data_IF_104909540342
#
_entry.id   IF_104909540342
#
_cell.length_a   1.000
_cell.length_b   1.000
_cell.length_c   1.000
_cell.angle_alpha   90.00
_cell.angle_beta   90.00
_cell.angle_gamma   90.00
#
_symmetry.space_group_name_H-M   'P 1'
#
loop_
_entity.id
_entity.type
_entity.pdbx_description
1 polymer ?
#
# COMPACT_ATOMS: atom_id res chain seq x y z
N UNK A 1 -44.31 13.73 -18.57
CA UNK A 1 -43.89 13.49 -19.40
C UNK A 1 -42.45 13.50 -19.74
N UNK A 2 -41.70 13.97 -20.80
CA UNK A 2 -40.98 13.63 -21.48
C UNK A 2 -39.90 13.37 -21.38
N UNK A 3 -38.80 12.71 -21.47
CA UNK A 3 -38.23 11.80 -20.66
C UNK A 3 -36.95 12.63 -20.23
N UNK A 4 -36.29 12.62 -19.10
CA UNK A 4 -35.26 13.58 -18.57
C UNK A 4 -34.25 13.02 -18.66
N UNK A 5 -32.70 13.64 -19.71
CA UNK A 5 -31.74 12.70 -20.43
C UNK A 5 -31.07 12.39 -19.16
N UNK A 6 -30.69 10.74 -19.39
CA UNK A 6 -29.90 10.29 -18.88
C UNK A 6 -28.98 10.95 -17.67
N UNK A 7 -27.97 11.94 -18.09
CA UNK A 7 -27.10 12.35 -17.92
C UNK A 7 -27.78 13.44 -16.47
N UNK A 8 -28.61 14.44 -16.61
CA UNK A 8 -29.80 14.93 -15.92
C UNK A 8 -30.08 14.29 -14.54
N UNK A 9 -30.77 12.93 -14.96
CA UNK A 9 -30.66 11.60 -13.97
C UNK A 9 -29.64 11.12 -12.95
N UNK A 10 -28.43 11.37 -13.92
CA UNK A 10 -27.17 10.86 -13.08
C UNK A 10 -26.36 11.99 -11.78
N UNK A 11 -26.93 13.34 -12.62
CA UNK A 11 -26.33 14.76 -11.96
C UNK A 11 -27.29 14.12 -10.44
N UNK A 12 -28.51 14.07 -10.60
CA UNK A 12 -29.77 14.18 -9.27
C UNK A 12 -29.43 13.12 -8.34
N UNK A 13 -29.03 11.98 -8.91
CA UNK A 13 -28.99 10.49 -8.14
C UNK A 13 -27.39 10.71 -8.02
N UNK A 14 -26.32 11.54 -8.01
CA UNK A 14 -25.18 11.62 -7.67
C UNK A 14 -25.12 12.84 -6.51
N UNK A 15 -26.05 14.00 -6.35
CA UNK A 15 -26.67 14.67 -5.25
C UNK A 15 -27.09 14.58 -4.11
N UNK A 16 -27.64 13.04 -4.11
CA UNK A 16 -28.78 12.65 -2.88
C UNK A 16 -27.44 12.05 -1.81
N UNK A 17 -27.35 12.71 -0.25
CA UNK A 17 -26.31 12.37 0.17
C UNK A 17 -26.57 11.16 1.16
N UNK A 18 -27.67 10.85 1.30
CA UNK A 18 -28.25 9.76 2.30
C UNK A 18 -28.89 8.58 1.40
N UNK A 19 -28.42 7.05 2.23
CA UNK A 19 -28.98 5.82 1.34
C UNK A 19 -30.47 6.27 1.33
N UNK A 20 -30.87 6.48 2.13
CA UNK A 20 -31.97 6.39 2.68
C UNK A 20 -33.00 7.17 1.77
N UNK A 21 -32.30 8.32 1.21
CA UNK A 21 -33.11 9.54 -0.09
C UNK A 21 -33.30 8.37 -1.47
N UNK A 22 -31.66 7.53 -1.32
CA UNK A 22 -31.38 7.02 -2.75
C UNK A 22 -32.34 5.71 -2.64
N UNK A 23 -33.10 5.03 -1.39
CA UNK A 23 -34.27 4.05 -1.71
C UNK A 23 -35.53 4.61 -2.00
N UNK A 24 -35.71 5.65 -1.33
CA UNK A 24 -37.25 6.33 -1.56
C UNK A 24 -37.19 6.86 -2.79
N UNK A 25 -36.07 7.50 -3.66
CA UNK A 25 -35.54 7.71 -5.07
C UNK A 25 -36.20 6.60 -6.06
N UNK A 26 -35.67 5.46 -5.57
CA UNK A 26 -35.84 4.18 -6.31
C UNK A 26 -36.99 3.92 -6.39
N UNK A 27 -37.82 3.91 -5.40
CA UNK A 27 -39.62 3.95 -5.34
C UNK A 27 -39.95 4.70 -6.38
N UNK A 28 -39.77 5.86 -5.81
CA UNK A 28 -40.48 6.83 -6.55
C UNK A 28 -40.78 7.27 -7.77
N UNK A 29 -39.78 6.89 -9.00
CA UNK A 29 -40.27 6.67 -10.28
C UNK A 29 -39.35 5.65 -10.93
N UNK A 30 -39.78 5.23 -12.08
CA UNK A 30 -39.01 3.97 -12.66
C UNK A 30 -38.00 4.08 -13.36
N UNK A 31 -37.54 5.54 -13.85
CA UNK A 31 -36.82 6.36 -14.62
C UNK A 31 -35.39 6.67 -13.44
N UNK A 32 -35.60 6.63 -12.30
CA UNK A 32 -34.51 6.86 -11.23
C UNK A 32 -33.50 5.51 -10.78
N UNK A 33 -34.83 4.70 -11.07
CA UNK A 33 -34.45 2.93 -10.31
C UNK A 33 -32.92 2.66 -10.86
N UNK A 34 -32.68 2.25 -12.00
CA UNK A 34 -31.26 1.78 -12.46
C UNK A 34 -30.11 2.31 -12.06
N UNK A 35 -30.52 3.95 -11.77
CA UNK A 35 -29.19 4.89 -11.68
C UNK A 35 -28.98 4.70 -10.04
N UNK A 36 -30.14 4.78 -9.07
CA UNK A 36 -29.94 4.73 -7.71
C UNK A 36 -29.47 3.25 -7.61
N UNK A 37 -30.37 2.33 -7.95
CA UNK A 37 -29.63 0.85 -7.68
C UNK A 37 -27.99 0.51 -7.97
N UNK A 38 -27.62 1.30 -9.26
CA UNK A 38 -25.99 1.31 -9.30
C UNK A 38 -25.43 1.83 -8.24
N UNK A 39 -26.09 3.32 -7.83
CA UNK A 39 -25.28 3.91 -6.43
C UNK A 39 -25.41 3.28 -5.28
N UNK A 40 -26.61 2.62 -4.95
CA UNK A 40 -26.90 1.31 -3.97
C UNK A 40 -25.73 0.58 -3.57
N UNK A 41 -25.52 -0.29 -4.97
CA UNK A 41 -24.80 -1.54 -5.26
C UNK A 41 -23.58 -1.32 -5.65
N UNK A 42 -22.92 -0.61 -5.91
CA UNK A 42 -21.56 -0.47 -6.67
C UNK A 42 -20.83 -0.01 -5.87
N UNK A 43 -20.67 -0.47 -4.72
CA UNK A 43 -19.87 -0.95 -3.74
C UNK A 43 -20.92 -2.05 -2.97
N UNK A 44 -20.32 -2.81 -2.67
CA UNK A 44 -20.42 -4.18 -2.01
C UNK A 44 -19.48 -4.23 -0.75
N UNK A 45 -19.68 -4.36 0.67
CA UNK A 45 -18.44 -5.07 1.25
C UNK A 45 -19.30 -6.35 2.38
N UNK A 46 -18.64 -7.25 2.09
CA UNK A 46 -19.00 -8.73 2.66
C UNK A 46 -17.73 -9.06 4.17
N UNK A 47 -19.05 -9.50 5.18
CA UNK A 47 -17.63 -9.77 6.06
C UNK A 47 -18.25 -11.26 6.50
N UNK A 48 -16.96 -11.52 6.74
CA UNK A 48 -17.35 -13.15 7.28
C UNK A 48 -17.38 -13.09 8.66
N UNK A 49 -18.32 -12.64 9.75
CA UNK A 49 -18.55 -12.70 10.53
C UNK A 49 -20.00 -13.93 10.65
N UNK A 50 -19.78 -14.58 11.61
CA UNK A 50 -20.70 -15.35 12.47
C UNK A 50 -20.94 -14.86 13.43
N UNK A 51 -22.43 -13.77 13.29
CA UNK A 51 -22.85 -13.66 14.74
C UNK A 51 -23.06 -15.02 15.26
N UNK A 52 -22.43 -15.49 16.89
CA UNK A 52 -22.36 -16.21 17.54
C UNK A 52 -23.98 -16.54 17.68
N UNK A 53 -24.28 -17.35 16.97
CA UNK A 53 -25.58 -17.82 16.91
C UNK A 53 -26.12 -18.56 18.33
N UNK A 54 -25.18 -19.22 18.96
CA UNK A 54 -25.77 -20.07 20.34
C UNK A 54 -25.30 -19.42 21.62
N UNK A 55 -23.93 -17.92 21.79
CA UNK A 55 -23.38 -17.78 22.99
C UNK A 55 -24.64 -16.82 23.79
N UNK A 56 -25.57 -17.08 24.46
CA UNK A 56 -26.35 -16.35 24.83
C UNK A 56 -26.02 -15.31 26.35
N UNK A 57 -24.94 -15.32 26.05
CA UNK A 57 -24.13 -14.57 26.49
C UNK A 57 -23.32 -13.41 26.25
N UNK A 58 -23.20 -12.84 24.83
CA UNK A 58 -23.24 -11.67 24.35
C UNK A 58 -24.09 -10.63 23.92
N UNK A 59 -25.67 -10.72 24.58
CA UNK A 59 -27.03 -10.33 24.96
C UNK A 59 -26.53 -8.39 25.10
N UNK A 60 -25.37 -8.19 25.99
CA UNK A 60 -25.07 -6.75 25.99
C UNK A 60 -24.67 -5.36 24.85
N UNK A 61 -23.41 -6.21 24.02
CA UNK A 61 -22.94 -5.64 23.05
C UNK A 61 -22.36 -6.58 21.50
N UNK A 62 -23.47 -6.17 21.08
CA UNK A 62 -23.84 -6.91 19.51
C UNK A 62 -22.48 -5.99 18.69
N UNK A 63 -21.49 -7.39 17.98
CA UNK A 63 -20.36 -6.63 17.47
C UNK A 63 -20.43 -5.75 16.64
N UNK A 64 -19.99 -4.56 16.68
CA UNK A 64 -20.41 -3.34 15.85
C UNK A 64 -20.06 -3.37 14.40
N UNK A 65 -20.82 -3.84 13.77
CA UNK A 65 -20.62 -4.41 12.19
C UNK A 65 -20.94 -2.82 11.96
N UNK A 66 -19.89 -2.53 11.04
CA UNK A 66 -19.85 -0.97 10.65
C UNK A 66 -20.65 -0.68 9.77
N UNK A 67 -21.17 0.19 9.75
CA UNK A 67 -23.04 0.24 8.79
C UNK A 67 -22.68 -0.04 7.44
N UNK A 68 -23.42 -0.76 6.92
CA UNK A 68 -23.59 -1.01 5.17
C UNK A 68 -22.18 -2.14 5.68
N UNK A 69 -22.20 -2.79 6.24
CA UNK A 69 -21.52 -4.53 5.81
C UNK A 69 -22.61 -5.44 5.49
N UNK A 70 -22.51 -6.54 4.74
CA UNK A 70 -23.67 -8.01 4.92
C UNK A 70 -22.64 -9.06 5.41
N UNK A 71 -23.59 -9.92 5.78
CA UNK A 71 -23.03 -11.53 5.98
C UNK A 71 -22.73 -11.73 4.33
N UNK A 72 -21.84 -13.03 4.37
CA UNK A 72 -22.14 -14.08 3.01
C UNK A 72 -23.34 -14.69 2.89
N UNK A 73 -24.29 -15.08 4.10
CA UNK A 73 -25.54 -15.64 4.13
C UNK A 73 -26.62 -14.72 3.41
N UNK A 74 -26.48 -13.59 3.91
CA UNK A 74 -27.17 -12.45 3.59
C UNK A 74 -27.37 -12.02 1.92
N UNK A 75 -25.46 -12.02 1.66
CA UNK A 75 -25.21 -11.62 0.18
C UNK A 75 -25.44 -12.98 -0.70
N UNK A 76 -25.42 -14.32 -0.60
CA UNK A 76 -26.10 -15.61 -1.21
C UNK A 76 -27.64 -15.46 -1.15
N UNK A 77 -28.21 -15.44 0.00
CA UNK A 77 -29.65 -15.18 -0.19
C UNK A 77 -30.21 -14.37 -1.12
N UNK A 78 -29.65 -12.99 -0.81
CA UNK A 78 -29.91 -11.94 -1.49
C UNK A 78 -30.05 -12.05 -3.29
N UNK A 79 -28.79 -11.94 -3.46
CA UNK A 79 -28.47 -12.32 -5.09
C UNK A 79 -28.42 -13.81 -5.69
N UNK A 80 -29.14 -14.62 -5.03
CA UNK A 80 -29.50 -15.80 -5.45
C UNK A 80 -31.15 -15.70 -5.62
N UNK A 81 -31.65 -14.67 -4.86
CA UNK A 81 -33.39 -14.52 -5.60
C UNK A 81 -33.43 -13.23 -6.36
N UNK A 82 -32.17 -12.20 -6.27
CA UNK A 82 -32.12 -11.39 -7.61
C UNK A 82 -30.87 -11.40 -8.37
N UNK A 83 -30.33 -12.48 -9.06
CA UNK A 83 -28.93 -12.51 -9.68
C UNK A 83 -28.11 -10.88 -10.46
N UNK A 84 -29.62 -10.40 -11.36
CA UNK A 84 -29.32 -9.28 -11.88
C UNK A 84 -28.70 -7.52 -10.92
N UNK A 85 -29.00 -8.10 -9.88
CA UNK A 85 -28.33 -7.01 -8.73
C UNK A 85 -26.91 -7.25 -8.59
N UNK A 86 -26.68 -8.34 -8.57
CA UNK A 86 -24.87 -8.67 -8.50
C UNK A 86 -24.12 -7.97 -9.54
N UNK A 87 -24.55 -7.99 -10.81
CA UNK A 87 -24.02 -7.46 -12.42
C UNK A 87 -23.52 -5.34 -12.04
N UNK A 88 -24.33 -5.06 -10.40
CA UNK A 88 -24.46 -3.78 -10.29
C UNK A 88 -23.15 -3.23 -9.63
N UNK A 89 -22.50 -4.65 -8.95
CA UNK A 89 -21.43 -4.48 -7.76
C UNK A 89 -20.48 -4.46 -8.92
N UNK A 90 -19.57 -3.22 -8.42
CA UNK A 90 -18.38 -2.53 -9.15
C UNK A 90 -16.86 -2.54 -7.99
N UNK A 91 -17.21 -2.24 -7.04
CA UNK A 91 -16.33 -2.33 -5.57
C UNK A 91 -17.06 -3.38 -4.86
N UNK A 92 -15.96 -4.45 -4.45
CA UNK A 92 -16.17 -5.70 -3.55
C UNK A 92 -15.04 -5.68 -2.25
N UNK A 93 -15.81 -5.56 -1.36
CA UNK A 93 -14.66 -5.38 -0.01
C UNK A 93 -14.53 -6.61 0.62
N UNK A 94 -14.00 -7.45 1.19
CA UNK A 94 -13.74 -8.52 1.83
C UNK A 94 -13.10 -8.70 2.74
N UNK A 95 -14.23 -8.59 4.29
CA UNK A 95 -13.69 -8.82 5.14
C UNK A 95 -13.58 -10.00 5.75
N UNK A 96 -12.49 -10.57 6.09
CA UNK A 96 -11.74 -11.81 6.48
C UNK A 96 -11.48 -12.31 7.94
N UNK A 97 -12.71 -11.84 8.78
CA UNK A 97 -11.99 -11.86 10.06
C UNK A 97 -13.00 -12.83 11.06
N UNK A 98 -11.79 -13.20 11.60
CA UNK A 98 -12.79 -14.55 12.60
C UNK A 98 -12.11 -14.40 13.89
N UNK A 99 -12.96 -13.63 14.82
CA UNK A 99 -12.75 -13.03 15.75
C UNK A 99 -13.32 -14.82 17.05
N UNK A 100 -12.00 -15.05 17.51
CA UNK A 100 -13.06 -16.13 18.16
C UNK A 100 -13.61 -18.00 17.80
N UNK A 101 -13.11 -17.99 17.11
CA UNK A 101 -13.41 -19.30 16.46
C UNK A 101 -12.57 -20.18 16.25
N UNK A 102 -12.52 -21.64 16.53
CA UNK A 102 -11.89 -22.47 16.19
C UNK A 102 -11.56 -22.67 14.99
N UNK A 103 -10.31 -22.93 14.31
CA UNK A 103 -10.25 -23.39 12.89
C UNK A 103 -10.91 -24.60 12.35
N UNK A 104 -11.49 -24.69 10.82
CA UNK A 104 -12.63 -25.05 10.39
C UNK A 104 -14.00 -25.41 10.72
N UNK A 105 -14.75 -23.95 11.88
CA UNK A 105 -16.04 -24.32 12.54
C UNK A 105 -17.13 -23.13 11.31
N UNK A 106 -16.60 -22.36 10.31
CA UNK A 106 -17.48 -21.67 9.87
C UNK A 106 -18.10 -22.88 9.14
N UNK A 107 -19.31 -22.99 9.12
CA UNK A 107 -20.37 -23.74 7.69
C UNK A 107 -20.54 -23.03 6.39
N UNK A 108 -19.39 -22.55 5.95
CA UNK A 108 -19.58 -22.12 4.54
C UNK A 108 -20.06 -22.99 3.72
N UNK A 109 -20.98 -22.85 3.18
CA UNK A 109 -21.47 -23.97 1.89
C UNK A 109 -20.73 -23.21 0.66
N UNK A 110 -19.51 -24.14 0.55
CA UNK A 110 -18.62 -23.97 -0.72
C UNK A 110 -19.24 -23.74 -2.33
N UNK A 111 -20.35 -24.53 -2.15
CA UNK A 111 -21.02 -24.72 -3.37
C UNK A 111 -21.87 -22.86 -3.37
N UNK A 112 -22.05 -22.91 -2.38
CA UNK A 112 -23.01 -21.70 -2.49
C UNK A 112 -22.16 -20.24 -2.41
N UNK A 113 -21.24 -20.06 -2.13
CA UNK A 113 -19.97 -19.37 -2.28
C UNK A 113 -19.04 -19.02 -3.19
N UNK A 114 -19.14 -20.32 -4.59
CA UNK A 114 -18.84 -19.98 -5.55
C UNK A 114 -19.91 -19.53 -6.65
N UNK A 115 -21.19 -20.02 -6.11
CA UNK A 115 -22.11 -19.09 -7.21
C UNK A 115 -22.12 -18.09 -6.70
N UNK A 116 -22.18 -17.72 -5.40
CA UNK A 116 -22.29 -15.96 -5.19
C UNK A 116 -21.21 -15.42 -5.64
N UNK A 117 -19.59 -15.77 -5.66
CA UNK A 117 -18.77 -14.82 -6.20
C UNK A 117 -18.62 -15.40 -8.15
N UNK A 118 -19.75 -16.13 -8.42
CA UNK A 118 -19.76 -16.12 -9.90
C UNK A 118 -20.76 -15.35 -10.71
N UNK A 119 -21.71 -14.30 -9.88
CA UNK A 119 -22.74 -13.25 -9.83
C UNK A 119 -21.67 -12.14 -10.48
N UNK A 120 -20.62 -12.15 -9.35
CA UNK A 120 -19.86 -10.57 -9.62
C UNK A 120 -19.11 -10.73 -10.87
N UNK A 121 -19.44 -10.63 -12.16
CA UNK A 121 -19.13 -10.43 -13.09
C UNK A 121 -18.35 -9.35 -13.43
N UNK A 122 -18.65 -8.11 -12.79
CA UNK A 122 -18.16 -6.87 -13.68
C UNK A 122 -17.26 -5.89 -12.14
N UNK A 123 -17.27 -6.60 -11.17
CA UNK A 123 -16.34 -5.85 -10.09
C UNK A 123 -14.54 -5.96 -10.76
N UNK A 124 -14.94 -4.20 -10.65
CA UNK A 124 -13.24 -3.89 -11.36
C UNK A 124 -12.17 -3.71 -9.90
N UNK A 125 -12.87 -3.19 -9.14
CA UNK A 125 -12.07 -3.09 -7.11
C UNK A 125 -12.35 -4.54 -6.46
N UNK A 126 -11.54 -4.61 -6.29
CA UNK A 126 -11.65 -6.10 -5.17
C UNK A 126 -10.74 -5.30 -4.03
N UNK A 127 -11.11 -5.39 -2.94
CA UNK A 127 -10.49 -5.34 -1.65
C UNK A 127 -10.40 -6.22 -0.75
N UNK A 128 -9.91 -6.87 -0.08
CA UNK A 128 -9.05 -8.14 0.94
C UNK A 128 -8.57 -7.61 2.21
N UNK A 129 -9.88 -7.85 2.98
CA UNK A 129 -8.60 -7.37 4.28
C UNK A 129 -9.11 -7.96 5.38
N UNK A 130 -8.25 -8.97 5.90
CA UNK A 130 -8.00 -9.93 7.46
C UNK A 130 -7.42 -9.92 8.30
N UNK A 131 -8.25 -10.04 10.05
CA UNK A 131 -7.43 -9.74 10.76
C UNK A 131 -7.20 -10.46 11.99
N UNK A 132 -7.15 -12.02 11.31
CA UNK A 132 -7.11 -13.48 12.10
C UNK A 132 -6.14 -14.20 10.83
N UNK A 133 -5.24 -14.82 11.78
CA UNK A 133 -4.18 -15.87 10.76
C UNK A 133 -5.56 -16.77 9.43
N UNK A 134 -4.94 -16.69 8.68
CA UNK A 134 -5.41 -17.02 7.55
C UNK A 134 -5.60 -18.43 7.64
N UNK A 135 -5.11 -19.38 8.40
CA UNK A 135 -5.09 -20.49 8.60
C UNK A 135 -6.62 -20.91 9.39
N UNK A 136 -7.24 -19.95 9.95
CA UNK A 136 -8.84 -19.99 10.28
C UNK A 136 -9.64 -19.68 9.20
N UNK A 137 -9.16 -19.11 8.49
CA UNK A 137 -10.40 -18.94 7.08
C UNK A 137 -10.76 -19.72 6.27
N UNK A 138 -11.79 -20.89 6.13
CA UNK A 138 -12.34 -22.00 5.38
C UNK A 138 -11.49 -22.15 4.06
N UNK A 139 -10.66 -23.47 4.02
CA UNK A 139 -10.57 -23.86 2.42
C UNK A 139 -11.44 -23.37 1.53
N UNK A 140 -12.69 -23.76 1.51
CA UNK A 140 -13.79 -23.70 0.71
C UNK A 140 -13.45 -21.85 0.18
N UNK A 141 -13.55 -21.42 1.36
CA UNK A 141 -13.73 -19.33 0.57
C UNK A 141 -12.57 -18.94 -0.11
N UNK A 142 -11.24 -19.46 0.20
CA UNK A 142 -9.95 -19.67 -0.49
C UNK A 142 -10.05 -19.73 -1.55
N UNK A 143 -10.68 -21.22 -2.13
CA UNK A 143 -10.34 -22.30 -3.51
C UNK A 143 -12.24 -21.42 -4.52
N UNK A 144 -13.23 -20.86 -3.73
CA UNK A 144 -13.61 -20.21 -4.40
C UNK A 144 -13.50 -18.94 -4.55
N UNK A 145 -12.76 -18.18 -4.14
CA UNK A 145 -12.28 -17.12 -4.27
C UNK A 145 -11.16 -17.02 -5.89
N UNK A 146 -10.18 -17.97 -5.52
CA UNK A 146 -9.21 -18.17 -6.70
C UNK A 146 -9.76 -18.95 -7.68
N UNK A 147 -10.62 -19.54 -7.36
CA UNK A 147 -11.56 -19.86 -8.79
C UNK A 147 -11.98 -18.87 -9.26
N UNK A 148 -13.45 -18.12 -8.63
CA UNK A 148 -13.36 -16.55 -9.59
C UNK A 148 -12.73 -15.99 -9.65
N UNK A 149 -11.12 -15.63 -9.40
CA UNK A 149 -10.02 -14.14 -9.91
C UNK A 149 -9.53 -15.35 -11.00
N UNK A 150 -9.76 -16.98 -11.48
CA UNK A 150 -8.86 -17.30 -12.41
C UNK A 150 -9.93 -17.23 -14.04
N UNK A 151 -11.06 -16.66 -13.40
CA UNK A 151 -12.29 -16.89 -14.21
C UNK A 151 -12.87 -15.64 -14.77
N UNK A 152 -12.41 -14.39 -13.82
CA UNK A 152 -12.94 -13.40 -14.60
C UNK A 152 -11.95 -12.64 -15.56
N UNK A 153 -13.34 -12.09 -16.78
CA UNK A 153 -12.61 -11.89 -17.76
C UNK A 153 -11.26 -10.97 -17.62
N UNK A 154 -10.46 -11.10 -18.54
CA UNK A 154 -9.00 -10.14 -18.86
C UNK A 154 -9.83 -8.52 -18.80
N UNK A 155 -8.97 -7.91 -18.07
CA UNK A 155 -9.01 -6.06 -18.17
C UNK A 155 -10.56 -5.81 -17.38
N UNK A 156 -11.27 -6.58 -16.74
CA UNK A 156 -12.42 -6.27 -16.09
C UNK A 156 -11.69 -6.00 -14.51
N UNK A 157 -11.10 -7.05 -14.13
CA UNK A 157 -10.63 -6.45 -12.66
C UNK A 157 -9.22 -5.51 -12.82
N UNK A 158 -9.56 -4.22 -11.98
CA UNK A 158 -8.49 -2.82 -12.41
C UNK A 158 -7.47 -2.43 -11.20
N UNK A 159 -8.60 -3.19 -9.99
CA UNK A 159 -8.01 -2.62 -8.89
C UNK A 159 -7.80 -3.70 -7.65
N UNK A 160 -6.94 -4.69 -7.27
CA UNK A 160 -7.07 -5.22 -6.10
C UNK A 160 -5.95 -4.99 -4.91
N UNK A 161 -6.81 -4.68 -3.66
CA UNK A 161 -5.95 -4.26 -2.53
C UNK A 161 -6.12 -5.64 -1.32
N UNK A 162 -5.13 -6.32 -1.12
CA UNK A 162 -5.00 -7.73 0.03
C UNK A 162 -4.30 -6.66 0.84
N UNK A 163 -5.16 -6.77 2.36
CA UNK A 163 -4.34 -6.21 3.45
C UNK A 163 -4.30 -7.45 4.63
N UNK A 164 -3.72 -7.94 5.21
CA UNK A 164 -3.61 -8.73 6.10
C UNK A 164 -2.88 -8.82 7.06
N UNK A 165 -3.41 -8.70 8.75
CA UNK A 165 -2.59 -8.25 9.58
C UNK A 165 -1.51 -9.72 10.35
N UNK A 166 -1.48 -10.61 9.63
CA UNK A 166 -1.16 -12.02 9.72
C UNK A 166 -0.25 -12.37 8.82
N UNK A 167 0.59 -13.52 8.95
CA UNK A 167 1.26 -14.16 7.33
C UNK A 167 0.35 -15.59 7.24
N UNK A 168 0.49 -14.88 5.48
CA UNK A 168 -0.40 -15.25 4.56
C UNK A 168 0.27 -16.90 4.50
N UNK A 169 -0.67 -18.20 4.52
CA UNK A 169 -0.25 -19.74 4.54
C UNK A 169 0.30 -19.29 2.93
N UNK A 170 1.32 -19.99 2.68
CA UNK A 170 1.97 -20.25 1.30
C UNK A 170 1.21 -20.72 0.38
N UNK A 171 0.44 -21.42 0.33
CA UNK A 171 -0.15 -22.38 -0.31
C UNK A 171 -1.76 -21.38 -1.18
N UNK A 172 -2.34 -20.53 -0.31
CA UNK A 172 -3.40 -19.94 -0.43
C UNK A 172 -2.37 -18.39 -1.16
N UNK A 173 -1.97 -18.05 -0.42
CA UNK A 173 -1.09 -17.00 -1.04
C UNK A 173 -0.68 -17.47 -2.94
N UNK A 174 -0.30 -18.57 -2.70
CA UNK A 174 0.14 -19.22 -4.55
C UNK A 174 -1.10 -19.51 -5.00
N UNK A 175 -2.21 -19.41 -4.83
CA UNK A 175 -3.20 -20.34 -5.17
C UNK A 175 -4.23 -18.88 -5.99
N UNK A 176 -4.20 -17.69 -4.82
CA UNK A 176 -4.83 -16.52 -5.23
C UNK A 176 -3.56 -15.85 -6.17
N UNK A 177 -2.40 -15.93 -6.18
CA UNK A 177 -1.07 -14.90 -6.75
C UNK A 177 -1.20 -15.63 -8.50
N UNK A 178 -1.84 -17.02 -8.39
CA UNK A 178 -1.44 -17.89 -9.60
C UNK A 178 -2.87 -17.49 -10.38
N UNK A 179 -3.85 -16.82 -9.95
CA UNK A 179 -4.79 -16.84 -10.48
C UNK A 179 -5.63 -15.42 -10.52
N UNK A 180 -4.49 -14.41 -10.39
CA UNK A 180 -4.12 -13.37 -10.92
C UNK A 180 -2.97 -13.08 -11.26
N UNK A 181 -1.92 -13.94 -11.95
CA UNK A 181 -0.95 -13.85 -12.83
C UNK A 181 -1.22 -13.47 -14.18
N UNK A 182 -2.38 -14.19 -14.60
CA UNK A 182 -3.01 -14.03 -16.03
C UNK A 182 -3.51 -12.65 -16.52
N UNK A 183 -3.87 -11.34 -14.98
CA UNK A 183 -4.45 -10.40 -15.40
C UNK A 183 -3.47 -9.53 -14.95
N UNK A 184 -2.09 -9.59 -14.31
CA UNK A 184 -0.85 -8.69 -13.86
C UNK A 184 -0.24 -8.42 -15.45
N UNK A 185 -1.15 -7.72 -15.96
CA UNK A 185 0.18 -6.79 -17.44
C UNK A 185 0.85 -5.32 -16.34
N UNK A 186 0.08 -5.72 -14.73
CA UNK A 186 0.12 -4.12 -13.96
C UNK A 186 0.72 -4.27 -13.09
N UNK A 187 1.15 -2.79 -12.76
CA UNK A 187 1.85 -2.64 -11.35
C UNK A 187 1.66 -3.29 -9.90
N UNK A 188 2.39 -3.97 -9.29
CA UNK A 188 2.46 -4.34 -7.87
C UNK A 188 2.71 -3.80 -6.68
N UNK A 189 2.56 -3.62 -5.83
CA UNK A 189 2.65 -3.08 -4.58
C UNK A 189 2.72 -3.89 -3.65
N UNK A 190 3.84 -4.17 -3.16
CA UNK A 190 4.19 -4.83 -1.69
C UNK A 190 4.46 -4.08 -0.44
N UNK A 191 3.58 -3.85 -0.05
CA UNK A 191 3.21 -2.76 1.18
C UNK A 191 3.27 -3.62 2.71
N UNK A 192 4.55 -3.52 3.20
CA UNK A 192 4.64 -4.22 4.81
C UNK A 192 4.33 -2.83 5.64
N UNK A 193 3.02 -2.85 6.03
CA UNK A 193 2.59 -1.66 7.35
C UNK A 193 2.54 -2.65 8.84
N UNK A 194 3.01 -1.64 9.51
CA UNK A 194 2.43 -1.84 10.89
C UNK A 194 0.40 -2.32 11.26
N UNK A 195 0.33 -3.46 11.96
CA UNK A 195 -0.62 -3.60 12.33
C UNK A 195 -2.24 -2.24 12.18
N UNK A 196 -1.03 -1.44 12.98
CA UNK A 196 -1.86 -0.19 13.02
C UNK A 196 -2.68 0.50 11.81
N UNK A 197 -2.16 1.02 10.88
CA UNK A 197 -1.99 1.41 9.49
C UNK A 197 -2.89 0.34 8.66
N UNK A 198 -2.95 -0.61 8.95
CA UNK A 198 -3.80 -1.62 7.81
C UNK A 198 -5.45 -1.30 7.81
N UNK A 199 -5.81 -0.37 8.63
CA UNK A 199 -7.46 -0.20 9.36
C UNK A 199 -7.80 0.77 8.45
N UNK A 200 -7.31 2.03 7.93
CA UNK A 200 -7.91 3.03 6.97
C UNK A 200 -7.78 3.12 5.69
N UNK A 201 -8.27 3.36 5.12
CA UNK A 201 -8.86 3.74 3.40
C UNK A 201 -7.13 4.80 3.25
N UNK A 202 -6.31 4.43 3.79
CA UNK A 202 -5.02 5.32 2.94
C UNK A 202 -5.20 5.66 1.51
N UNK A 203 -4.62 7.39 1.83
CA UNK A 203 -4.45 7.44 -0.07
C UNK A 203 -3.34 7.10 -0.74
N UNK A 204 -3.19 5.95 -0.43
CA UNK A 204 -1.33 5.73 -0.70
C UNK A 204 -1.31 4.38 -2.10
N UNK A 205 -2.63 4.41 -3.07
CA UNK A 205 -2.04 3.11 -3.90
C UNK A 205 -3.14 3.37 -5.02
N UNK A 206 -2.48 4.46 -5.85
CA UNK A 206 -2.78 4.66 -7.67
C UNK A 206 -2.70 2.87 -8.28
N UNK A 207 -1.94 2.23 -7.43
CA UNK A 207 -1.25 0.77 -7.60
C UNK A 207 -2.79 0.64 -8.26
N UNK A 208 -2.86 -0.54 -9.29
CA UNK A 208 -3.66 -1.29 -9.57
C UNK A 208 -3.71 -2.93 -9.02
N UNK A 209 -2.88 -3.32 -8.40
CA UNK A 209 -2.62 -4.47 -8.05
C UNK A 209 -1.58 -3.95 -6.23
N UNK A 210 -2.18 -4.52 -5.24
CA UNK A 210 -1.65 -4.44 -3.56
C UNK A 210 -1.44 -4.94 -2.89
N UNK A 211 -0.76 -5.51 -2.49
CA UNK A 211 -0.23 -6.62 -1.16
C UNK A 211 0.05 -5.63 -0.32
N UNK A 212 -0.54 -5.67 0.93
CA UNK A 212 -0.35 -5.28 2.15
C UNK A 212 -0.30 -6.49 3.54
N UNK A 213 0.78 -6.58 4.10
CA UNK A 213 0.83 -7.39 4.95
C UNK A 213 1.59 -6.70 6.34
N UNK A 214 1.33 -6.85 7.38
CA UNK A 214 2.05 -7.20 8.60
C UNK A 214 3.10 -7.89 9.13
N UNK A 215 4.42 -7.30 9.12
CA UNK A 215 5.66 -8.47 8.67
C UNK A 215 5.55 -9.08 7.67
N UNK A 216 5.82 -8.38 6.26
CA UNK A 216 5.79 -8.61 4.80
C UNK A 216 6.83 -9.24 4.43
N UNK A 217 7.79 -9.88 5.46
CA UNK A 217 8.48 -11.48 5.21
C UNK A 217 7.97 -12.63 4.64
N UNK A 218 7.01 -12.70 5.06
CA UNK A 218 5.99 -14.15 4.73
C UNK A 218 5.45 -14.15 2.86
N UNK A 219 4.92 -12.70 2.46
CA UNK A 219 4.93 -12.09 0.80
C UNK A 219 5.68 -12.16 0.23
N UNK A 220 7.37 -11.53 0.65
CA UNK A 220 8.26 -11.39 0.02
C UNK A 220 9.08 -12.54 -0.45
N UNK A 221 9.17 -13.55 0.77
CA UNK A 221 9.96 -15.12 0.36
C UNK A 221 8.81 -16.07 -0.74
N UNK A 222 7.25 -15.78 -0.39
CA UNK A 222 6.59 -16.36 -1.25
C UNK A 222 6.96 -16.47 -2.76
N UNK A 223 6.76 -14.84 -3.31
CA UNK A 223 6.92 -14.44 -4.25
C UNK A 223 8.71 -14.86 -4.98
N UNK A 224 9.58 -15.23 -4.29
CA UNK A 224 10.88 -14.88 -4.47
C UNK A 224 10.82 -16.72 -4.77
N UNK A 225 9.77 -17.51 -4.78
CA UNK A 225 10.13 -18.99 -5.62
C UNK A 225 9.99 -18.82 -7.21
N UNK A 226 10.59 -20.29 -7.22
CA UNK A 226 10.55 -19.92 -9.01
C UNK A 226 9.54 -20.00 -9.88
N UNK A 227 8.34 -20.92 -8.97
CA UNK A 227 7.21 -20.91 -10.00
C UNK A 227 6.32 -19.31 -9.77
N UNK A 228 7.08 -18.40 -9.26
CA UNK A 228 6.22 -17.26 -9.53
C UNK A 228 6.88 -16.33 -10.23
N UNK A 229 8.16 -16.20 -10.36
CA UNK A 229 9.49 -14.93 -10.83
C UNK A 229 8.78 -15.12 -12.04
N UNK A 230 7.61 -16.24 -13.36
CA UNK A 230 7.16 -15.70 -14.09
C UNK A 230 6.62 -14.73 -14.61
N UNK A 231 5.50 -14.85 -13.48
CA UNK A 231 4.28 -13.49 -13.26
C UNK A 231 5.11 -12.39 -12.78
N UNK A 232 6.04 -12.52 -12.02
CA UNK A 232 6.85 -11.28 -11.65
C UNK A 232 7.71 -10.21 -12.63
N UNK A 233 7.65 -11.27 -14.33
CA UNK A 233 8.07 -10.16 -15.33
C UNK A 233 7.79 -9.31 -15.47
N UNK A 234 5.75 -9.08 -15.10
CA UNK A 234 5.39 -7.95 -15.39
C UNK A 234 5.55 -6.52 -14.45
N UNK A 235 6.15 -7.44 -13.37
CA UNK A 235 6.14 -6.57 -12.20
C UNK A 235 7.02 -4.59 -12.53
N UNK A 236 6.09 -3.62 -12.93
CA UNK A 236 6.68 -2.21 -13.18
C UNK A 236 6.85 -1.59 -11.36
N UNK A 237 6.45 -1.50 -11.03
CA UNK A 237 6.11 -0.87 -9.48
C UNK A 237 6.53 -1.71 -8.53
N UNK A 238 7.13 -1.50 -7.59
CA UNK A 238 7.77 -2.30 -6.18
C UNK A 238 8.18 -1.17 -4.73
N UNK A 239 7.18 -1.44 -3.99
CA UNK A 239 7.55 -0.99 -2.85
C UNK A 239 7.76 -2.49 -1.97
N UNK A 240 9.15 -2.21 -1.26
CA UNK A 240 9.53 -3.21 -0.40
C UNK A 240 9.82 -3.40 0.72
N UNK A 241 9.65 -3.43 2.16
CA UNK A 241 10.23 -3.43 3.29
C UNK A 241 11.97 -4.20 3.04
N UNK A 242 12.49 -3.09 3.69
CA UNK A 242 14.09 -4.02 3.49
C UNK A 242 14.19 -3.48 5.27
N UNK A 243 13.90 -4.64 6.06
CA UNK A 243 13.99 -5.09 7.80
C UNK A 243 15.37 -6.14 7.78
N UNK A 244 15.66 -6.00 8.76
CA UNK A 244 17.05 -6.60 9.45
C UNK A 244 16.40 -8.06 9.22
N UNK A 245 17.40 -8.89 8.47
CA UNK A 245 16.98 -10.58 8.37
C UNK A 245 16.81 -10.90 7.03
N UNK A 246 16.15 -11.90 6.49
CA UNK A 246 16.36 -12.62 5.18
C UNK A 246 16.03 -11.61 4.16
N UNK A 247 15.36 -10.55 4.68
CA UNK A 247 14.11 -9.77 3.98
C UNK A 247 14.41 -9.02 2.74
N UNK A 248 15.64 -8.03 3.29
CA UNK A 248 16.61 -7.65 2.04
C UNK A 248 17.08 -8.20 1.13
N UNK A 249 17.48 -9.48 1.13
CA UNK A 249 17.82 -10.85 0.35
C UNK A 249 16.56 -10.47 -0.66
N UNK A 250 15.30 -10.90 -0.16
CA UNK A 250 14.16 -11.32 -0.22
C UNK A 250 13.79 -10.08 -1.51
N UNK A 251 13.83 -8.85 -1.01
CA UNK A 251 13.66 -7.51 -2.32
C UNK A 251 14.59 -7.46 -3.06
N UNK A 252 15.69 -7.51 -2.72
CA UNK A 252 16.34 -7.91 -3.88
C UNK A 252 16.09 -8.94 -4.66
N UNK A 253 16.22 -10.35 -4.60
CA UNK A 253 15.68 -11.21 -5.61
C UNK A 253 14.18 -10.50 -6.37
N UNK A 254 13.12 -9.97 -5.68
CA UNK A 254 12.31 -9.68 -6.49
C UNK A 254 12.52 -8.59 -7.56
N UNK A 255 13.74 -8.06 -7.04
CA UNK A 255 13.75 -6.44 -8.04
C UNK A 255 14.83 -7.20 -9.38
N UNK A 256 15.56 -8.85 -9.10
CA UNK A 256 16.29 -8.87 -9.87
C UNK A 256 15.16 -9.91 -10.99
N UNK A 257 14.11 -10.35 -10.01
CA UNK A 257 13.33 -11.18 -11.15
C UNK A 257 12.39 -10.56 -11.96
N UNK A 258 11.91 -9.22 -11.67
CA UNK A 258 11.34 -8.10 -12.23
C UNK A 258 12.52 -6.97 -13.14
N UNK A 259 13.89 -7.69 -13.29
CA UNK A 259 14.90 -6.33 -13.40
C UNK A 259 14.46 -5.57 -14.82
N UNK A 260 14.07 -6.39 -16.19
CA UNK A 260 13.69 -5.75 -17.52
C UNK A 260 12.32 -5.35 -17.17
N UNK A 261 11.25 -4.93 -16.41
CA UNK A 261 10.42 -4.36 -16.04
C UNK A 261 10.04 -3.46 -15.06
N UNK A 262 10.37 -3.72 -14.29
CA UNK A 262 10.64 -2.71 -12.91
C UNK A 262 10.74 -1.24 -13.19
N UNK A 263 9.86 -0.26 -13.36
CA UNK A 263 10.12 1.37 -14.08
C UNK A 263 10.30 1.74 -12.72
N UNK A 264 9.56 1.19 -11.29
CA UNK A 264 9.38 1.75 -9.69
C UNK A 264 9.80 1.19 -8.90
N UNK A 265 10.77 1.43 -8.25
CA UNK A 265 11.40 1.40 -6.52
C UNK A 265 11.16 1.93 -5.29
N UNK A 266 10.76 1.36 -4.47
CA UNK A 266 10.84 2.13 -3.39
C UNK A 266 11.24 0.76 -2.40
N UNK A 267 12.47 1.37 -1.25
CA UNK A 267 12.74 0.50 -0.54
C UNK A 267 13.06 0.75 0.46
N UNK A 268 12.05 0.45 1.49
CA UNK A 268 11.56 1.07 3.03
C UNK A 268 12.83 0.86 3.67
N UNK A 269 13.84 1.09 4.19
CA UNK A 269 14.95 0.59 5.30
C UNK A 269 14.87 1.07 6.10
N UNK A 270 14.49 -0.61 7.28
CA UNK A 270 14.48 -0.20 9.05
C UNK A 270 15.56 -0.95 9.57
N UNK A 271 16.21 0.41 10.20
CA UNK A 271 17.75 -0.41 10.92
C UNK A 271 17.49 -0.99 11.73
N UNK A 272 18.44 -1.66 12.28
CA UNK A 272 18.51 -3.45 13.40
C UNK A 272 19.26 -4.06 13.35
N UNK A 273 20.15 -4.31 12.58
CA UNK A 273 21.13 -5.35 12.13
C UNK A 273 21.91 -5.65 10.94
N UNK A 274 23.03 -4.59 10.85
CA UNK A 274 23.69 -4.27 9.75
C UNK A 274 24.52 -5.81 8.97
N UNK A 275 24.45 -6.74 9.65
CA UNK A 275 25.27 -7.79 9.26
C UNK A 275 24.79 -8.18 7.71
N UNK A 276 23.15 -8.44 8.00
CA UNK A 276 22.28 -9.04 7.03
C UNK A 276 22.13 -8.45 6.05
N UNK A 277 22.59 -7.19 5.53
CA UNK A 277 22.56 -6.46 4.91
C UNK A 277 24.12 -6.24 3.96
N UNK A 278 25.13 -6.53 4.71
CA UNK A 278 26.23 -6.46 4.17
C UNK A 278 26.90 -7.78 2.91
N UNK A 279 25.95 -8.54 3.43
CA UNK A 279 25.73 -10.26 2.45
C UNK A 279 25.07 -10.21 1.56
N UNK A 280 24.24 -9.39 0.91
CA UNK A 280 22.96 -9.24 0.31
C UNK A 280 23.56 -8.71 -0.99
N UNK A 281 23.37 -9.67 -2.16
CA UNK A 281 24.24 -9.59 -3.50
C UNK A 281 22.82 -8.36 -4.22
N UNK A 282 23.55 -7.21 -4.52
CA UNK A 282 22.55 -6.32 -5.27
C UNK A 282 22.49 -6.97 -6.59
N UNK A 283 21.34 -6.62 -7.09
CA UNK A 283 20.98 -6.32 -8.36
C UNK A 283 21.87 -5.97 -9.07
N UNK A 284 22.03 -7.11 -10.18
CA UNK A 284 23.50 -6.96 -11.32
C UNK A 284 22.64 -5.32 -12.79
N UNK A 285 21.47 -5.43 -12.77
CA UNK A 285 20.82 -5.03 -14.02
C UNK A 285 19.30 -4.49 -13.52
N UNK A 286 18.75 -3.14 -13.50
CA UNK A 286 17.34 -2.77 -13.49
C UNK A 286 17.39 -1.88 -14.75
N UNK A 287 17.23 -2.40 -16.15
CA UNK A 287 17.62 -1.61 -17.30
C UNK A 287 16.48 -0.72 -17.45
N UNK A 288 15.00 -0.93 -16.89
CA UNK A 288 14.46 0.14 -17.19
C UNK A 288 13.98 1.25 -16.14
N UNK A 289 14.66 0.80 -14.96
CA UNK A 289 14.40 1.65 -13.81
C UNK A 289 14.65 3.39 -14.16
N UNK A 290 13.48 4.15 -13.68
CA UNK A 290 13.26 5.13 -14.26
C UNK A 290 13.61 6.16 -12.35
N UNK A 291 12.75 5.43 -11.41
CA UNK A 291 12.08 6.34 -10.39
C UNK A 291 12.97 5.44 -9.38
N UNK A 292 13.90 5.73 -8.24
CA UNK A 292 14.17 5.00 -7.19
C UNK A 292 13.51 6.08 -5.78
N UNK A 293 13.15 5.11 -4.70
CA UNK A 293 12.59 6.16 -3.51
C UNK A 293 13.13 4.82 -2.75
N UNK A 294 14.58 5.73 -1.48
CA UNK A 294 14.76 4.94 -0.43
C UNK A 294 14.16 5.94 0.55
N UNK A 295 13.10 4.84 0.98
CA UNK A 295 12.82 5.50 2.65
C UNK A 295 13.25 5.05 3.75
N UNK A 296 14.22 5.37 4.92
CA UNK A 296 14.52 5.44 6.24
C UNK A 296 13.48 5.45 7.57
N UNK A 297 13.09 4.15 7.89
CA UNK A 297 12.49 4.22 8.76
C UNK A 297 13.62 4.19 10.55
N UNK A 298 13.40 5.78 11.13
CA UNK A 298 14.34 5.86 12.14
C UNK A 298 14.23 5.11 13.25
N UNK A 299 15.73 4.98 13.77
CA UNK A 299 15.84 4.34 15.17
C UNK A 299 16.63 5.48 15.68
N UNK A 300 15.33 5.72 16.63
CA UNK A 300 15.64 7.18 17.26
C UNK A 300 16.58 7.35 17.95
N UNK A 301 17.73 6.37 18.13
CA UNK A 301 19.19 6.17 18.75
C UNK A 301 20.32 6.49 17.80
N UNK A 302 20.39 5.39 16.48
CA UNK A 302 21.48 5.14 15.48
C UNK A 302 21.48 6.01 14.70
N UNK A 303 20.68 6.67 14.31
CA UNK A 303 21.04 8.30 13.04
C UNK A 303 22.09 8.86 13.58
N UNK A 304 22.90 8.93 14.69
CA UNK A 304 23.31 9.59 15.58
C UNK A 304 24.52 9.48 15.21
N UNK A 305 24.80 8.68 14.63
CA UNK A 305 26.55 8.17 14.01
C UNK A 305 26.87 8.45 12.53
N UNK A 306 27.33 9.07 12.29
CA UNK A 306 28.47 9.33 11.07
C UNK A 306 28.63 8.38 10.02
N UNK A 307 28.55 7.23 10.97
CA UNK A 307 29.10 6.00 10.25
C UNK A 307 27.95 5.20 9.35
N UNK A 308 26.62 5.02 10.29
CA UNK A 308 25.21 4.29 9.63
C UNK A 308 24.83 5.15 7.78
N UNK A 309 25.17 6.05 8.42
CA UNK A 309 24.56 7.17 7.08
C UNK A 309 25.46 7.16 5.69
N UNK A 310 26.89 7.23 6.28
CA UNK A 310 28.07 6.84 5.40
C UNK A 310 28.03 5.63 4.75
N UNK A 311 27.81 4.18 5.52
CA UNK A 311 27.42 3.22 4.61
C UNK A 311 26.59 2.75 4.13
N UNK A 312 25.60 3.42 4.29
CA UNK A 312 24.50 3.38 3.58
C UNK A 312 24.17 3.94 1.99
N UNK A 313 24.77 5.06 2.39
CA UNK A 313 25.15 5.26 0.79
C UNK A 313 26.25 4.98 0.30
N UNK A 314 27.36 4.52 0.62
CA UNK A 314 28.62 3.26 0.11
C UNK A 314 28.12 2.41 -0.57
N UNK A 315 27.18 1.68 0.21
CA UNK A 315 26.98 0.27 0.41
C UNK A 315 25.85 -0.14 -0.29
N UNK A 316 24.71 0.59 -0.07
CA UNK A 316 23.75 0.14 -0.82
C UNK A 316 23.61 1.85 -2.01
N UNK A 317 23.18 2.93 -1.83
CA UNK A 317 22.77 3.71 -2.71
C UNK A 317 24.22 3.66 -4.23
N UNK A 318 25.39 3.92 -3.44
CA UNK A 318 26.16 3.98 -4.50
C UNK A 318 26.17 2.95 -5.67
N UNK A 319 25.97 1.64 -5.19
CA UNK A 319 26.10 0.64 -6.44
C UNK A 319 24.66 0.26 -6.83
N UNK A 320 23.79 0.92 -6.55
CA UNK A 320 22.02 1.09 -7.36
C UNK A 320 22.33 1.99 -8.25
N UNK A 321 22.85 3.01 -8.17
CA UNK A 321 23.22 4.50 -8.74
C UNK A 321 24.35 4.17 -9.96
N UNK A 322 25.28 2.67 -9.95
CA UNK A 322 26.19 2.69 -10.40
C UNK A 322 25.48 2.80 -12.17
N UNK A 323 25.61 3.56 -13.38
CA UNK A 323 24.87 3.44 -14.77
C UNK A 323 24.83 2.11 -15.15
N UNK A 324 25.79 1.29 -14.69
CA UNK A 324 25.64 0.04 -15.77
C UNK A 324 24.34 -1.22 -14.73
N UNK A 325 24.07 -0.94 -13.42
CA UNK A 325 23.09 -1.02 -12.71
C UNK A 325 21.78 -0.36 -13.40
N UNK A 326 21.65 0.56 -13.06
CA UNK A 326 20.60 1.56 -13.23
C UNK A 326 20.14 2.32 -14.58
N UNK A 327 20.52 2.46 -15.85
CA UNK A 327 21.16 3.17 -16.55
C UNK A 327 19.79 4.38 -17.12
N UNK A 328 18.64 3.60 -16.96
CA UNK A 328 17.49 4.76 -17.40
C UNK A 328 17.14 5.75 -15.73
N UNK A 329 17.87 5.42 -14.69
CA UNK A 329 17.12 6.32 -13.61
C UNK A 329 17.40 7.33 -14.17
N UNK A 330 16.11 8.53 -13.98
CA UNK A 330 15.87 10.24 -13.85
C UNK A 330 15.40 10.39 -12.63
N UNK A 331 14.80 9.86 -11.41
CA UNK A 331 14.63 10.30 -10.09
C UNK A 331 14.96 9.34 -9.15
N UNK A 332 15.45 10.07 -8.26
CA UNK A 332 16.36 9.05 -7.13
C UNK A 332 15.39 10.29 -6.12
N UNK A 333 14.72 9.53 -5.23
CA UNK A 333 14.15 10.44 -4.18
C UNK A 333 14.73 9.49 -2.77
N UNK A 334 14.74 10.40 -1.51
CA UNK A 334 15.62 9.94 -0.39
C UNK A 334 14.41 11.00 0.92
N UNK A 335 13.16 10.54 0.86
CA UNK A 335 12.62 11.24 2.20
C UNK A 335 13.23 10.96 3.74
N UNK A 336 13.39 12.09 4.06
CA UNK A 336 14.14 11.80 5.79
C UNK A 336 13.60 11.73 6.27
N UNK A 337 12.59 11.45 7.27
CA UNK A 337 11.54 11.79 8.46
C UNK A 337 12.65 12.46 9.46
N UNK A 338 12.19 13.40 10.21
CA UNK A 338 13.02 14.08 11.20
C UNK A 338 11.76 13.93 12.24
N UNK A 339 11.89 12.96 13.08
CA UNK A 339 11.34 13.00 14.22
C UNK A 339 11.88 14.51 15.18
N UNK A 340 10.83 15.34 15.72
CA UNK A 340 11.64 16.19 16.39
C UNK A 340 11.93 15.60 17.86
N UNK A 341 13.67 15.57 17.75
CA UNK A 341 13.98 15.65 19.27
C UNK A 341 14.57 16.52 20.00
N UNK A 342 13.01 16.59 20.96
CA UNK A 342 12.90 17.41 22.24
C UNK A 342 12.66 19.12 21.37
N UNK A 343 13.11 19.37 20.51
CA UNK A 343 12.94 20.48 19.58
C UNK A 343 13.25 20.66 18.34
N UNK A 344 12.20 21.32 17.36
CA UNK A 344 12.71 21.55 16.28
C UNK A 344 14.45 22.36 16.14
N UNK A 345 14.58 22.97 16.80
CA UNK A 345 16.05 23.67 16.69
C UNK A 345 17.15 22.79 17.06
N UNK A 346 16.89 22.11 18.25
CA UNK A 346 17.99 20.89 17.83
C UNK A 346 17.97 19.59 16.86
N UNK A 347 16.99 19.61 16.24
CA UNK A 347 16.79 18.38 15.12
C UNK A 347 17.36 19.47 13.88
N UNK A 348 17.29 20.75 13.35
CA UNK A 348 17.39 21.54 12.62
C UNK A 348 19.23 21.88 12.45
N UNK A 349 20.14 21.84 13.92
CA UNK A 349 21.06 22.44 14.52
C UNK A 349 21.91 21.08 14.05
N UNK A 350 21.21 19.63 14.35
CA UNK A 350 21.86 18.59 13.70
C UNK A 350 21.88 18.34 12.26
N UNK A 351 20.72 18.85 11.47
CA UNK A 351 20.68 18.77 9.36
C UNK A 351 21.83 19.83 9.83
N UNK A 352 22.09 21.13 9.83
CA UNK A 352 23.02 21.69 9.65
C UNK A 352 24.27 21.45 10.03
N UNK A 353 24.44 20.42 10.76
CA UNK A 353 25.90 19.99 11.74
C UNK A 353 26.28 18.87 10.53
N UNK A 354 25.49 18.23 10.12
CA UNK A 354 25.15 17.01 9.48
C UNK A 354 26.50 17.75 8.17
N UNK A 355 25.34 18.40 7.50
CA UNK A 355 25.44 19.38 6.32
C UNK A 355 26.90 20.08 6.48
N UNK A 356 27.30 20.18 7.37
CA UNK A 356 28.30 21.30 8.07
C UNK A 356 30.37 20.33 8.20
N UNK A 357 29.47 19.36 8.51
CA UNK A 357 30.59 18.22 8.82
C UNK A 357 31.09 17.59 8.11
N UNK A 358 32.40 17.23 7.99
CA UNK A 358 33.60 16.69 6.79
C UNK A 358 32.67 15.60 6.16
N UNK A 359 32.20 14.77 7.31
CA UNK A 359 31.60 13.29 6.97
C UNK A 359 30.12 13.61 6.09
N UNK A 360 28.99 14.63 6.27
CA UNK A 360 27.86 15.00 5.66
C UNK A 360 28.96 15.75 4.18
N UNK A 361 29.85 16.34 4.25
CA UNK A 361 30.24 17.09 2.78
C UNK A 361 30.91 16.15 2.05
N UNK A 362 31.65 14.69 2.58
CA UNK A 362 32.18 13.81 2.31
C UNK A 362 30.47 12.71 1.26
N UNK A 363 29.80 12.96 1.93
CA UNK A 363 29.03 11.76 1.29
C UNK A 363 28.03 12.63 0.05
N UNK A 364 28.33 13.89 0.48
CA UNK A 364 26.69 14.72 -0.88
C UNK A 364 28.45 14.87 -1.63
N UNK A 365 29.44 15.09 -1.77
CA UNK A 365 30.78 14.89 -2.73
C UNK A 365 30.90 13.14 -3.50
N UNK A 366 30.57 12.32 -2.56
CA UNK A 366 30.32 11.24 -3.28
C UNK A 366 28.87 11.15 -3.94
N UNK A 367 27.98 11.26 -3.59
CA UNK A 367 27.00 11.54 -4.35
C UNK A 367 26.57 12.18 -5.43
N UNK A 368 27.53 13.27 -5.76
CA UNK A 368 27.78 14.26 -6.95
C UNK A 368 28.90 13.42 -7.78
N UNK A 369 29.76 12.62 -7.10
CA UNK A 369 30.28 12.12 -8.15
C UNK A 369 30.55 11.23 -8.75
N UNK A 370 28.72 10.55 -8.35
CA UNK A 370 28.17 9.27 -8.67
C UNK A 370 27.30 9.53 -9.43
N UNK A 371 26.63 10.42 -9.20
CA UNK A 371 25.99 11.42 -10.35
C UNK A 371 26.26 12.32 -11.28
N UNK A 372 27.85 12.34 -11.28
CA UNK A 372 28.37 12.92 -12.18
C UNK A 372 28.35 12.18 -13.54
N UNK A 373 27.81 13.49 -14.78
CA UNK A 373 27.38 13.34 -16.24
C UNK A 373 25.91 12.25 -16.00
N UNK A 374 25.49 12.18 -14.95
CA UNK A 374 23.94 11.70 -15.23
C UNK A 374 22.97 13.13 -14.57
N UNK A 375 21.77 13.04 -15.37
CA UNK A 375 20.55 14.00 -15.40
C UNK A 375 19.90 12.92 -14.49
N UNK A 376 20.35 12.77 -13.40
CA UNK A 376 18.83 12.41 -12.18
C UNK A 376 18.40 13.45 -11.18
N UNK A 377 17.55 13.60 -11.72
CA UNK A 377 16.66 14.25 -10.37
C UNK A 377 16.81 13.71 -9.04
N UNK A 378 17.58 14.65 -7.80
CA UNK A 378 17.48 14.25 -6.20
C UNK A 378 16.47 14.94 -5.86
N UNK A 379 15.84 14.16 -5.11
CA UNK A 379 14.60 14.99 -4.52
C UNK A 379 14.98 14.06 -3.32
N UNK A 380 15.64 15.43 -2.20
CA UNK A 380 15.59 15.19 -0.55
C UNK A 380 14.18 16.01 -0.15
N UNK A 381 13.39 15.05 0.61
CA UNK A 381 11.96 15.18 1.16
C UNK A 381 12.38 15.09 2.79
N UNK A 382 12.35 16.24 3.07
CA UNK A 382 12.30 16.17 4.61
C UNK A 382 11.06 16.32 5.04
N UNK A 383 10.15 15.01 6.14
CA UNK A 383 8.98 15.05 6.47
C UNK A 383 9.33 15.95 7.89
N UNK A 384 8.75 16.84 8.19
CA UNK A 384 9.02 17.27 9.74
C UNK A 384 7.73 16.85 10.40
N UNK A 385 7.63 15.89 10.74
CA UNK A 385 6.13 15.47 11.90
C UNK A 385 5.83 16.69 12.77
N UNK A 386 5.18 17.76 13.18
CA UNK A 386 4.62 18.05 13.97
C UNK A 386 4.89 17.60 15.89
N UNK A 387 5.11 17.79 16.35
CA UNK A 387 5.34 17.74 18.04
C UNK A 387 3.65 17.98 18.31
N UNK A 388 2.90 16.71 18.45
CA UNK A 388 1.21 17.15 18.84
C UNK A 388 1.04 18.53 19.99
N UNK A 389 2.32 18.76 20.15
CA UNK A 389 2.38 20.18 21.21
C UNK A 389 3.29 20.68 21.34
N UNK A 390 3.30 21.79 20.60
CA UNK A 390 3.85 23.38 19.88
C UNK A 390 3.57 24.30 21.40
N UNK A 391 4.88 24.32 22.75
CA UNK A 391 4.61 25.56 23.17
C UNK A 391 4.64 26.99 22.31
N UNK A 392 3.31 27.71 22.71
CA UNK A 392 3.42 28.77 22.15
C UNK A 392 4.57 29.69 21.90
N UNK A 393 5.88 30.07 22.37
CA UNK A 393 6.72 30.49 22.55
C UNK A 393 8.19 29.73 21.07
N UNK A 394 8.06 28.74 20.89
CA UNK A 394 8.63 28.30 20.30
C UNK A 394 8.02 28.44 18.25
N UNK A 395 7.23 28.99 18.23
CA UNK A 395 7.20 29.29 16.61
C UNK A 395 8.08 30.33 15.33
N UNK A 396 8.41 31.33 16.44
CA UNK A 396 9.27 31.84 15.94
C UNK A 396 10.83 31.55 15.42
N UNK A 397 11.38 30.39 16.38
CA UNK A 397 12.28 30.18 16.14
C UNK A 397 12.24 28.76 15.24
N UNK A 398 11.32 28.23 15.28
CA UNK A 398 10.99 27.39 14.65
C UNK A 398 10.81 27.84 13.27
N UNK A 399 9.96 29.28 12.91
CA UNK A 399 10.15 29.72 11.44
C UNK A 399 11.30 30.02 10.86
N UNK A 400 12.11 30.90 11.89
CA UNK A 400 13.48 31.17 11.18
C UNK A 400 14.30 30.19 10.89
N UNK A 401 14.50 29.00 11.43
CA UNK A 401 15.37 27.60 11.57
C UNK A 401 14.97 27.79 10.17
N UNK A 402 13.75 27.73 9.93
CA UNK A 402 12.71 26.60 8.48
C UNK A 402 13.63 27.04 7.33
N UNK A 403 13.23 28.66 7.52
CA UNK A 403 13.70 29.44 6.89
C UNK A 403 15.33 29.62 6.67
N UNK A 404 16.14 29.04 7.35
CA UNK A 404 17.63 29.09 7.19
C UNK A 404 17.81 27.95 6.37
N UNK A 405 17.36 26.91 6.84
CA UNK A 405 17.33 25.45 5.99
C UNK A 405 16.67 25.88 4.65
N UNK A 406 15.63 26.59 4.16
CA UNK A 406 15.05 26.66 2.72
C UNK A 406 16.49 27.30 2.18
N UNK A 407 17.06 28.79 2.91
CA UNK A 407 18.27 29.35 2.49
C UNK A 407 19.19 28.11 2.03
N UNK A 408 19.51 27.84 2.82
CA UNK A 408 20.99 26.47 2.59
C UNK A 408 20.81 25.58 1.70
N UNK A 409 19.69 24.77 1.27
CA UNK A 409 19.56 24.26 0.76
C UNK A 409 19.26 24.93 -1.02
N UNK A 410 18.25 25.74 -1.02
CA UNK A 410 18.55 26.67 -2.23
C UNK A 410 19.79 26.97 -3.03
N UNK A 411 20.51 27.28 -1.97
CA UNK A 411 22.12 27.27 -2.21
C UNK A 411 22.94 26.33 -2.71
N UNK A 412 22.18 25.25 -2.46
CA UNK A 412 22.48 23.93 -2.78
C UNK A 412 22.55 23.77 -3.78
N UNK A 413 20.98 23.85 -3.85
CA UNK A 413 19.74 23.39 -5.74
C UNK A 413 20.46 24.46 -6.56
N UNK A 414 21.15 26.00 -6.21
CA UNK A 414 21.74 26.49 -7.40
C UNK A 414 23.11 25.93 -7.80
N UNK A 415 24.07 25.11 -7.17
CA UNK A 415 24.79 24.13 -7.68
C UNK A 415 24.63 23.64 -8.82
N UNK A 416 23.30 23.14 -9.32
CA UNK A 416 22.98 22.21 -10.10
C UNK A 416 22.83 20.98 -10.26
N UNK A 417 22.37 20.57 -8.97
CA UNK A 417 22.15 18.89 -8.81
C UNK A 417 21.19 19.03 -7.68
N UNK A 418 20.65 19.41 -7.03
CA UNK A 418 19.86 19.48 -5.96
C UNK A 418 18.40 19.78 -6.23
N UNK A 419 17.41 19.15 -6.03
CA UNK A 419 16.08 19.89 -5.97
C UNK A 419 15.42 19.48 -4.74
N UNK A 420 15.82 19.88 -3.71
CA UNK A 420 14.99 20.16 -2.61
C UNK A 420 13.59 20.31 -2.12
N UNK A 421 12.68 19.30 -2.11
CA UNK A 421 11.34 19.91 -1.72
C UNK A 421 11.00 19.47 -0.23
N UNK A 422 10.95 20.36 0.67
CA UNK A 422 10.86 20.77 1.78
C UNK A 422 8.90 19.95 1.99
N UNK A 423 8.53 19.25 2.90
CA UNK A 423 7.41 18.87 2.92
C UNK A 423 6.44 18.60 4.27
N UNK A 424 5.66 19.35 4.90
CA UNK A 424 5.27 19.61 6.00
C UNK A 424 4.15 18.39 6.02
N UNK A 425 4.02 18.19 7.07
CA UNK A 425 3.08 17.07 7.59
C UNK A 425 2.54 17.12 8.64
N UNK A 426 0.90 17.35 8.77
CA UNK A 426 0.21 18.22 9.50
C UNK A 426 -1.08 18.36 9.17
N UNK A 427 -2.23 18.69 10.01
CA UNK A 427 -3.25 19.21 9.42
C UNK A 427 -3.53 20.52 9.00
N UNK A 428 -2.91 21.25 8.11
CA UNK A 428 -3.29 22.46 7.59
C UNK A 428 -5.09 22.73 7.96
N UNK A 429 -4.57 23.78 8.83
CA UNK A 429 -5.64 24.58 9.55
C UNK A 429 -6.16 25.48 7.94
#
# INVERSE_FOLDING_TARGET
MNAMPPELIRVIVSSIDTQQDLKSCCLAASYFRSWCQQRLLGSLALSLTRAARDTRERLNHPPRMRAGKKSFDDATERFGRWPHLAALVVDLDLELSILGLEAGTLGVDAPALAALFSLFSRVSSLRIVGHSPWSNIEPALTHALAHWLGHIPHGTLQFIHMSYAMQFPRSIFHDIFRALAPHAQVDFLIVSMDAAECTDRGPYTTAPFAFSCDRGHGVQAALTQSEFLSALRGLRSLVAPAAPGNTFGESLRLCEAASNTLEHLNLQITFGRYNALLDAPLPQCLSVLTTLTLTFSPLEAELRSDTHFSWLLTTVVAPLLHPAVTPQLATLTIPCKLHPLNSLASTVAFLLSAVRQDTGQACLRMLDETLAGRHIRLLFVFLVVKPQQVVAGEADEQQTVLRELQVCLKRQAERGLLDVALRFSGPLD
#
